data_IF_574490560898
#
_entry.id   IF_574490560898
#
_cell.length_a   1.000
_cell.length_b   1.000
_cell.length_c   1.000
_cell.angle_alpha   90.00
_cell.angle_beta   90.00
_cell.angle_gamma   90.00
#
_symmetry.space_group_name_H-M   'P 1'
#
loop_
_entity.id
_entity.type
_entity.pdbx_description
1 polymer ?
#
# COMPACT_ATOMS: atom_id res chain seq x y z
N UNK A 1 17.87 0.12 -20.84
CA UNK A 1 18.87 0.13 -19.30
C UNK A 1 18.78 -0.65 -18.50
N UNK A 2 19.54 -1.58 -18.04
CA UNK A 2 19.28 -2.28 -17.28
C UNK A 2 19.28 -1.91 -15.82
N UNK A 3 17.79 -2.59 -14.99
CA UNK A 3 18.20 -1.68 -13.70
C UNK A 3 18.38 -3.14 -12.39
N UNK A 4 18.96 -2.54 -11.77
CA UNK A 4 19.12 -3.97 -10.52
C UNK A 4 18.80 -3.74 -9.27
N UNK A 5 17.65 -4.76 -9.55
CA UNK A 5 16.73 -5.05 -8.02
C UNK A 5 17.34 -4.90 -6.73
N UNK A 6 18.80 -5.01 -6.87
CA UNK A 6 19.71 -5.18 -5.43
C UNK A 6 20.26 -3.73 -5.17
N UNK A 7 20.04 -2.85 -6.08
CA UNK A 7 20.89 -2.00 -5.94
C UNK A 7 20.18 -0.59 -4.42
N UNK A 8 21.27 -0.64 -3.55
CA UNK A 8 20.87 0.35 -2.99
C UNK A 8 20.31 1.65 -3.27
N UNK A 9 19.58 2.44 -2.53
CA UNK A 9 19.10 4.00 -2.71
C UNK A 9 20.50 4.51 -2.60
N UNK A 10 20.92 6.05 -2.97
CA UNK A 10 21.70 6.70 -2.60
C UNK A 10 21.70 7.63 -1.21
N UNK A 11 22.83 7.82 -0.96
CA UNK A 11 23.02 8.26 0.48
C UNK A 11 22.24 9.34 1.24
N UNK A 12 22.24 10.49 0.30
CA UNK A 12 21.66 11.65 0.42
C UNK A 12 19.80 11.21 0.42
N UNK A 13 19.40 10.25 0.02
CA UNK A 13 17.87 10.05 -0.16
C UNK A 13 17.83 9.49 1.33
N UNK A 14 18.78 8.27 1.78
CA UNK A 14 18.79 7.66 2.97
C UNK A 14 18.68 8.84 4.27
N UNK A 15 19.15 9.34 3.84
CA UNK A 15 19.54 11.02 5.27
C UNK A 15 18.16 11.56 5.14
N UNK A 16 17.76 11.87 4.19
CA UNK A 16 16.37 12.59 4.12
C UNK A 16 15.36 11.79 4.56
N UNK A 17 15.41 10.55 4.34
CA UNK A 17 14.13 9.23 4.85
C UNK A 17 14.04 9.45 6.13
N UNK A 18 15.35 9.45 6.97
CA UNK A 18 15.81 9.57 8.28
C UNK A 18 15.11 10.70 9.09
N UNK A 19 15.25 11.84 8.27
CA UNK A 19 15.24 13.26 8.76
C UNK A 19 13.26 12.88 8.64
N UNK A 20 12.62 12.93 7.99
CA UNK A 20 11.50 12.74 8.04
C UNK A 20 10.77 11.39 8.78
N UNK A 21 11.37 10.43 8.82
CA UNK A 21 11.12 9.62 9.94
C UNK A 21 11.00 10.02 11.39
N UNK A 22 11.69 10.75 11.92
CA UNK A 22 12.15 11.06 13.35
C UNK A 22 11.51 12.75 13.45
N UNK A 23 11.19 13.84 12.30
CA UNK A 23 10.66 15.02 12.42
C UNK A 23 9.47 15.36 13.10
N UNK A 24 9.28 16.36 14.13
CA UNK A 24 8.07 16.94 15.03
C UNK A 24 6.77 16.64 13.97
N UNK A 25 5.46 16.61 14.51
CA UNK A 25 4.34 16.78 13.65
C UNK A 25 4.45 17.92 13.60
N UNK A 26 4.96 19.07 14.15
CA UNK A 26 4.41 20.43 14.17
C UNK A 26 4.92 20.74 13.27
N UNK A 27 6.50 20.48 12.72
CA UNK A 27 7.26 20.55 11.68
C UNK A 27 7.03 19.81 10.53
N UNK A 28 6.23 19.28 10.67
CA UNK A 28 5.39 18.37 9.13
C UNK A 28 4.27 18.84 8.72
N UNK A 29 3.48 19.67 9.94
CA UNK A 29 2.22 20.36 9.24
C UNK A 29 2.64 21.78 8.77
N UNK A 30 3.55 22.17 9.17
CA UNK A 30 4.55 23.78 9.30
C UNK A 30 4.88 23.94 7.52
N UNK A 31 5.55 22.71 7.18
CA UNK A 31 6.42 22.42 6.23
C UNK A 31 6.22 23.11 4.43
N UNK A 32 6.55 23.67 4.00
CA UNK A 32 6.00 24.51 2.47
C UNK A 32 6.91 23.49 1.46
N UNK A 33 7.35 22.34 2.17
CA UNK A 33 7.83 21.49 1.08
C UNK A 33 6.75 19.82 0.62
N UNK A 34 5.98 20.47 1.42
CA UNK A 34 4.85 18.93 1.33
C UNK A 34 3.67 19.71 0.43
N UNK A 35 3.09 19.21 -0.62
CA UNK A 35 2.50 19.32 -1.60
C UNK A 35 0.97 18.66 -1.02
N UNK A 36 -0.63 19.10 -1.24
CA UNK A 36 -2.15 18.73 -0.60
C UNK A 36 -2.38 19.18 -2.33
N UNK A 37 -3.40 18.01 -2.11
CA UNK A 37 -4.53 17.95 -2.93
C UNK A 37 -5.70 17.13 -2.80
N UNK A 38 -7.07 17.74 -3.13
CA UNK A 38 -8.65 17.24 -2.27
C UNK A 38 -9.52 16.99 -2.81
N UNK A 39 -9.96 15.68 -2.82
CA UNK A 39 -11.51 15.47 -2.79
C UNK A 39 -12.21 14.61 -4.37
N UNK A 40 -12.97 13.38 -4.38
CA UNK A 40 -14.31 13.38 -3.82
C UNK A 40 -14.87 11.80 -3.95
N UNK A 41 -15.57 11.12 -2.87
CA UNK A 41 -16.28 10.28 -2.23
C UNK A 41 -17.47 9.65 -3.29
N UNK A 42 -17.55 8.11 -3.06
CA UNK A 42 -18.82 7.54 -3.24
C UNK A 42 -18.36 5.62 -2.54
N UNK A 43 -19.64 5.43 -2.50
CA UNK A 43 -19.87 4.11 -1.97
C UNK A 43 -20.75 2.67 -2.42
N UNK A 44 -19.91 1.38 -2.35
CA UNK A 44 -21.20 0.11 -3.04
C UNK A 44 -20.54 -0.63 -1.61
N UNK A 45 -22.01 -1.41 -1.72
CA UNK A 45 -21.44 -2.41 -0.73
C UNK A 45 -21.38 -4.10 -1.21
N UNK A 46 -20.44 -4.63 -0.46
CA UNK A 46 -20.25 -6.26 -0.78
C UNK A 46 -19.51 -6.39 0.23
N UNK A 47 -19.51 -8.74 0.43
CA UNK A 47 -18.92 -9.40 1.36
C UNK A 47 -16.92 -8.69 1.65
N UNK A 48 -17.39 -8.74 2.98
CA UNK A 48 -16.10 -8.27 3.38
C UNK A 48 -15.33 -9.79 4.40
N UNK A 49 -14.06 -8.84 4.08
CA UNK A 49 -13.26 -10.32 5.09
C UNK A 49 -13.46 -10.26 6.47
N UNK A 50 -14.27 -8.99 7.02
CA UNK A 50 -14.37 -9.39 8.48
C UNK A 50 -16.00 -10.20 8.78
N UNK A 51 -16.27 -11.02 7.79
CA UNK A 51 -16.88 -11.99 7.91
C UNK A 51 -16.58 -13.41 7.98
N UNK A 52 -15.02 -13.97 8.16
CA UNK A 52 -14.84 -14.68 8.45
C UNK A 52 -14.69 -15.20 9.93
N UNK A 53 -14.99 -16.04 10.35
CA UNK A 53 -15.08 -17.04 11.52
C UNK A 53 -13.53 -16.22 12.38
N UNK A 54 -13.20 -15.98 13.60
CA UNK A 54 -12.13 -15.30 13.88
C UNK A 54 -11.50 -16.29 14.37
N UNK A 55 -11.90 -17.62 15.40
CA UNK A 55 -11.11 -18.91 14.74
C UNK A 55 -10.45 -19.75 14.19
N UNK A 56 -10.82 -19.50 12.17
CA UNK A 56 -10.56 -20.29 11.33
C UNK A 56 -9.03 -19.42 11.38
N UNK A 57 -8.33 -20.81 11.05
CA UNK A 57 -6.60 -20.69 11.34
C UNK A 57 -6.22 -20.55 10.01
N UNK A 58 -5.20 -19.94 9.39
CA UNK A 58 -4.61 -19.78 7.98
C UNK A 58 -3.66 -20.79 8.22
N UNK A 59 -3.63 -21.76 7.69
CA UNK A 59 -2.34 -22.62 7.30
C UNK A 59 -1.17 -21.67 6.37
N UNK A 60 -0.19 -21.96 6.96
CA UNK A 60 1.06 -21.25 6.19
C UNK A 60 1.84 -22.00 4.95
N UNK A 61 2.22 -21.41 3.50
CA UNK A 61 3.06 -22.09 2.87
C UNK A 61 3.82 -22.97 3.43
N UNK A 62 4.90 -22.72 4.09
CA UNK A 62 5.78 -23.69 4.34
C UNK A 62 5.57 -23.69 6.37
N UNK A 63 4.64 -24.68 6.90
CA UNK A 63 4.59 -25.13 8.56
C UNK A 63 5.79 -25.29 9.00
N UNK A 64 6.96 -25.24 8.14
CA UNK A 64 8.42 -25.41 9.14
C UNK A 64 8.72 -24.56 9.43
N UNK A 65 8.40 -23.52 8.58
CA UNK A 65 9.06 -22.13 8.83
C UNK A 65 8.03 -21.03 9.57
N UNK A 66 7.22 -21.43 9.40
CA UNK A 66 5.83 -20.47 9.80
C UNK A 66 4.64 -21.22 10.74
N UNK A 67 4.05 -20.79 11.91
CA UNK A 67 3.44 -21.06 12.57
C UNK A 67 2.13 -20.49 12.05
N UNK A 68 0.69 -21.19 11.93
CA UNK A 68 -0.52 -21.02 11.82
C UNK A 68 -0.91 -19.45 12.73
N UNK A 69 -1.57 -18.97 12.16
CA UNK A 69 -2.36 -17.72 12.58
C UNK A 69 -3.92 -17.68 12.29
N UNK A 70 -4.72 -17.10 13.63
CA UNK A 70 -5.92 -17.26 13.17
C UNK A 70 -6.19 -15.74 12.83
N UNK A 71 -7.82 -16.03 12.15
CA UNK A 71 -8.49 -14.39 11.26
C UNK A 71 -8.08 -13.56 12.36
N UNK A 72 -8.35 -13.59 13.65
CA UNK A 72 -8.19 -12.31 14.87
C UNK A 72 -6.65 -11.92 15.14
N UNK A 73 -6.12 -13.34 15.22
CA UNK A 73 -4.54 -12.97 15.20
C UNK A 73 -3.80 -11.62 13.97
N UNK A 74 -4.33 -12.55 13.21
CA UNK A 74 -3.90 -11.68 11.68
C UNK A 74 -4.64 -9.95 11.83
N UNK A 75 -5.49 -9.93 11.68
CA UNK A 75 -6.63 -9.11 12.12
C UNK A 75 -5.92 -7.81 13.07
N UNK A 76 -5.55 -8.40 14.22
CA UNK A 76 -5.41 -7.20 14.91
C UNK A 76 -4.09 -6.70 15.05
N UNK A 77 -2.50 -7.57 14.94
CA UNK A 77 -1.19 -7.67 14.84
C UNK A 77 -0.56 -8.12 14.09
N UNK A 78 -0.49 -8.95 13.01
CA UNK A 78 0.28 -9.73 11.90
C UNK A 78 0.04 -9.58 11.01
N UNK A 79 -0.93 -8.70 10.64
CA UNK A 79 -1.35 -8.48 9.18
C UNK A 79 -0.12 -7.32 8.75
N UNK A 80 0.47 -7.48 7.45
CA UNK A 80 1.70 -6.65 7.15
C UNK A 80 1.33 -6.25 5.58
N UNK A 81 1.05 -7.24 4.98
CA UNK A 81 1.18 -7.27 3.78
C UNK A 81 0.12 -8.45 2.95
N UNK A 82 -0.27 -8.23 1.84
CA UNK A 82 -1.32 -9.61 1.60
C UNK A 82 -1.00 -8.68 -0.23
N UNK A 83 -1.47 -10.02 -1.22
CA UNK A 83 -1.24 -10.21 -2.35
C UNK A 83 -2.95 -10.46 -3.09
N UNK A 84 -3.17 -9.63 -3.82
CA UNK A 84 -4.15 -9.78 -5.13
C UNK A 84 -3.61 -10.08 -6.39
N UNK A 85 -4.68 -11.30 -7.14
CA UNK A 85 -3.89 -11.66 -8.07
C UNK A 85 -2.50 -12.10 -8.33
N UNK A 86 -1.39 -11.41 -9.43
CA UNK A 86 -0.48 -12.08 -8.79
C UNK A 86 0.49 -11.95 -7.71
N UNK A 87 1.07 -13.02 -7.35
CA UNK A 87 1.69 -13.45 -6.13
C UNK A 87 3.44 -13.46 -6.18
N UNK A 88 3.54 -12.10 -5.69
CA UNK A 88 5.07 -11.78 -5.76
C UNK A 88 5.92 -12.99 -4.73
N UNK A 89 7.09 -13.17 -5.30
CA UNK A 89 7.94 -13.53 -4.39
C UNK A 89 9.15 -13.03 -3.80
N UNK A 90 8.83 -13.03 -2.54
CA UNK A 90 9.48 -11.67 -1.41
C UNK A 90 11.35 -12.11 -1.86
N UNK A 91 11.44 -13.75 -1.69
CA UNK A 91 13.01 -14.14 -2.30
C UNK A 91 13.45 -13.92 -2.78
N UNK A 92 13.11 -14.52 -4.37
CA UNK A 92 13.69 -13.88 -5.39
C UNK A 92 13.49 -12.65 -6.16
N UNK A 93 12.34 -11.65 -5.49
CA UNK A 93 12.15 -10.78 -5.85
C UNK A 93 11.92 -10.75 -7.48
N UNK A 94 10.77 -11.51 -7.89
CA UNK A 94 9.89 -11.85 -9.16
C UNK A 94 8.70 -12.34 -8.79
N UNK A 95 7.73 -12.35 -9.86
CA UNK A 95 6.81 -12.79 -10.21
C UNK A 95 7.08 -14.07 -10.52
N UNK A 96 6.50 -15.66 -9.97
CA UNK A 96 6.66 -16.59 -10.34
C UNK A 96 6.15 -16.73 -11.88
N UNK A 97 6.59 -18.01 -12.76
CA UNK A 97 5.53 -18.20 -14.19
C UNK A 97 4.24 -18.96 -13.45
N UNK A 98 3.93 -19.58 -12.69
CA UNK A 98 2.89 -20.11 -12.23
C UNK A 98 1.46 -19.37 -12.02
N UNK A 99 0.61 -20.37 -12.68
CA UNK A 99 -0.52 -19.58 -12.69
C UNK A 99 -1.40 -18.98 -11.77
N UNK A 100 -1.05 -17.34 -12.12
CA UNK A 100 -1.51 -16.52 -10.73
C UNK A 100 -3.12 -16.24 -10.39
N UNK A 101 -3.55 -16.81 -9.05
CA UNK A 101 -4.99 -16.35 -9.04
C UNK A 101 -5.65 -15.31 -9.60
N UNK A 102 -6.94 -15.37 -9.79
CA UNK A 102 -7.70 -14.04 -10.69
C UNK A 102 -7.45 -12.85 -9.99
N UNK A 103 -7.45 -11.61 -10.25
CA UNK A 103 -7.56 -10.45 -9.68
C UNK A 103 -8.92 -10.02 -9.37
N UNK A 104 -9.48 -9.54 -8.37
CA UNK A 104 -10.59 -9.63 -7.58
C UNK A 104 -11.36 -8.68 -8.73
N UNK A 105 -13.03 -9.09 -9.49
CA UNK A 105 -13.49 -8.54 -10.79
C UNK A 105 -13.71 -7.03 -10.19
N UNK A 106 -14.30 -6.49 -8.86
CA UNK A 106 -14.71 -5.62 -8.61
C UNK A 106 -13.52 -4.40 -8.37
N UNK A 107 -13.08 -5.14 -7.94
CA UNK A 107 -11.12 -4.07 -7.82
C UNK A 107 -11.30 -3.86 -8.89
N UNK A 108 -11.02 -4.90 -9.93
CA UNK A 108 -10.19 -4.38 -11.23
C UNK A 108 -11.64 -3.43 -11.96
N UNK A 109 -12.94 -3.45 -11.62
CA UNK A 109 -13.60 -2.85 -12.87
C UNK A 109 -13.34 -1.40 -12.46
N UNK A 110 -13.49 -1.26 -10.79
CA UNK A 110 -13.65 0.38 -10.30
C UNK A 110 -12.29 0.63 -10.41
N UNK A 111 -10.97 0.35 -10.83
CA UNK A 111 -9.93 0.77 -10.84
C UNK A 111 -10.04 0.71 -12.39
N UNK A 112 -10.72 0.16 -13.07
CA UNK A 112 -10.70 0.42 -14.83
C UNK A 112 -11.27 1.59 -15.13
N UNK A 113 -12.49 2.09 -13.91
CA UNK A 113 -12.95 3.32 -14.23
C UNK A 113 -12.14 5.08 -14.01
N UNK A 114 -11.35 4.83 -13.27
CA UNK A 114 -10.40 5.98 -13.15
C UNK A 114 -8.82 5.58 -13.73
N UNK A 115 -8.27 4.82 -14.10
CA UNK A 115 -7.25 4.08 -14.70
C UNK A 115 -7.16 3.18 -15.54
N UNK A 116 -8.24 3.27 -17.35
CA UNK A 116 -8.54 2.24 -18.21
C UNK A 116 -7.30 1.67 -18.69
N UNK A 117 -6.47 2.38 -18.44
CA UNK A 117 -5.05 2.04 -19.69
C UNK A 117 -4.38 1.41 -18.85
N UNK A 118 -4.09 0.60 -17.21
CA UNK A 118 -3.87 -0.30 -16.65
C UNK A 118 -4.54 -1.11 -16.77
N UNK A 119 -4.17 -2.71 -16.74
CA UNK A 119 -4.70 -3.79 -16.28
C UNK A 119 -4.23 -4.40 -15.04
N UNK A 120 -5.69 -4.61 -13.99
CA UNK A 120 -4.71 -4.93 -12.71
C UNK A 120 -4.59 -6.44 -13.08
N UNK A 121 -3.56 -6.69 -13.07
CA UNK A 121 -3.24 -8.19 -12.76
C UNK A 121 -2.49 -8.86 -11.30
N UNK A 122 -1.90 -8.14 -10.78
CA UNK A 122 -1.25 -7.81 -9.23
C UNK A 122 -1.58 -6.33 -8.39
N UNK A 123 -2.02 -6.82 -6.95
CA UNK A 123 -1.64 -5.76 -6.06
C UNK A 123 -0.81 -6.38 -5.16
N UNK A 124 -0.22 -5.35 -3.97
CA UNK A 124 0.56 -5.40 -2.88
C UNK A 124 -0.34 -4.59 -2.06
N UNK A 125 -0.93 -5.32 -1.01
CA UNK A 125 -1.81 -4.49 -0.15
C UNK A 125 -0.99 -4.68 0.88
N UNK A 126 -0.31 -3.07 1.64
CA UNK A 126 0.48 -3.10 2.79
C UNK A 126 -0.67 -2.31 3.86
N UNK A 127 -0.53 -3.25 5.16
CA UNK A 127 -1.13 -2.56 6.13
C UNK A 127 -0.22 -1.74 7.12
N UNK A 128 -0.49 -0.89 7.41
CA UNK A 128 0.68 0.10 8.37
C UNK A 128 -0.50 0.51 9.42
N UNK A 129 0.63 1.09 10.87
CA UNK A 129 0.23 1.17 11.87
C UNK A 129 1.24 2.50 12.02
N UNK A 130 1.12 3.42 13.07
CA UNK A 130 1.73 4.61 13.26
C UNK A 130 2.89 4.04 13.84
N UNK A 131 4.26 4.59 13.22
CA UNK A 131 6.11 3.73 13.43
C UNK A 131 6.06 2.82 12.17
N UNK A 132 5.32 2.32 11.79
CA UNK A 132 5.90 1.42 11.05
C UNK A 132 6.70 1.99 9.30
N UNK A 133 7.13 1.42 8.65
CA UNK A 133 7.91 2.37 8.03
C UNK A 133 7.88 1.59 6.63
N UNK A 134 8.35 2.14 5.24
CA UNK A 134 8.31 1.41 4.14
C UNK A 134 9.89 2.15 3.65
N UNK A 135 10.91 1.19 3.76
CA UNK A 135 12.24 1.71 3.26
C UNK A 135 12.42 2.10 1.81
N UNK A 136 13.27 3.13 1.72
CA UNK A 136 13.24 3.47 0.10
C UNK A 136 13.68 2.13 -0.54
N UNK A 137 13.03 2.01 -2.23
CA UNK A 137 13.24 0.63 -3.12
C UNK A 137 13.13 1.43 -4.16
N UNK A 138 12.45 0.68 -5.21
CA UNK A 138 11.81 0.78 -6.89
C UNK A 138 10.95 -0.87 -6.52
N UNK A 139 10.25 -0.50 -7.94
CA UNK A 139 9.45 -1.70 -7.72
C UNK A 139 10.12 -1.73 -9.39
N UNK A 140 10.40 -2.35 -9.66
CA UNK A 140 11.23 -3.61 -10.75
C UNK A 140 10.79 -4.59 -11.41
N UNK A 141 10.12 -5.59 -10.84
CA UNK A 141 10.09 -7.11 -10.83
C UNK A 141 9.05 -7.19 -11.94
N UNK A 142 8.02 -6.29 -12.46
CA UNK A 142 7.29 -6.10 -13.41
C UNK A 142 8.28 -6.82 -14.94
N UNK A 143 7.24 -7.00 -15.54
CA UNK A 143 8.07 -7.11 -17.36
C UNK A 143 7.53 -6.01 -18.38
N UNK A 144 6.08 -5.34 -17.69
CA UNK A 144 5.38 -4.43 -18.18
C UNK A 144 6.16 -3.01 -17.54
N UNK A 145 6.59 -2.11 -18.56
CA UNK A 145 6.65 -0.13 -18.47
C UNK A 145 5.35 0.14 -17.63
N UNK A 146 4.46 -0.10 -17.66
CA UNK A 146 2.78 0.44 -17.52
C UNK A 146 2.91 0.98 -16.54
N UNK A 147 1.91 2.24 -16.14
CA UNK A 147 2.32 2.59 -14.55
C UNK A 147 1.87 1.83 -13.72
N UNK A 148 2.14 2.11 -12.31
CA UNK A 148 1.86 1.88 -10.99
C UNK A 148 0.75 2.60 -10.25
N UNK A 149 -0.31 2.14 -9.63
CA UNK A 149 -0.91 2.75 -9.28
C UNK A 149 -1.49 2.39 -7.76
N UNK A 150 -0.82 3.45 -7.04
CA UNK A 150 -0.54 3.57 -5.39
C UNK A 150 -1.84 4.14 -4.62
N UNK A 151 -2.87 3.40 -4.45
CA UNK A 151 -4.65 3.87 -3.74
C UNK A 151 -4.13 4.04 -1.83
N UNK A 152 -4.28 5.09 -1.27
CA UNK A 152 -4.03 4.99 0.08
C UNK A 152 -5.90 5.55 0.85
N UNK A 153 -5.63 4.16 1.91
CA UNK A 153 -6.79 4.71 2.85
C UNK A 153 -6.44 4.80 4.35
N UNK A 154 -7.34 5.43 4.77
CA UNK A 154 -6.77 5.32 6.36
C UNK A 154 -6.15 6.47 7.01
N UNK A 155 -4.90 6.43 8.02
CA UNK A 155 -4.34 7.22 8.14
C UNK A 155 -3.13 7.89 7.26
N UNK A 156 -2.95 9.28 7.19
CA UNK A 156 -2.19 9.86 6.24
C UNK A 156 -0.96 9.42 6.38
N UNK A 157 0.20 8.98 5.44
CA UNK A 157 1.45 8.99 5.55
C UNK A 157 2.30 9.99 4.69
N UNK A 158 3.36 9.99 5.01
CA UNK A 158 4.34 10.99 3.93
C UNK A 158 4.73 10.08 3.34
N UNK A 159 5.18 9.69 1.87
CA UNK A 159 5.66 9.04 0.61
C UNK A 159 7.24 10.32 0.23
N UNK A 160 8.13 9.39 -0.19
CA UNK A 160 9.31 9.70 -0.41
C UNK A 160 9.41 9.58 -1.67
N UNK A 161 9.23 10.36 -3.11
CA UNK A 161 9.41 9.96 -4.11
C UNK A 161 10.92 11.13 -5.00
N UNK A 162 12.09 10.20 -5.38
CA UNK A 162 12.83 10.87 -6.00
C UNK A 162 13.53 10.21 -7.55
N UNK A 163 13.89 11.23 -8.09
CA UNK A 163 15.01 10.72 -9.48
C UNK A 163 15.89 9.48 -9.29
N UNK A 164 16.23 9.09 -10.33
CA UNK A 164 16.63 8.33 -10.54
C UNK A 164 17.89 7.94 -10.01
N UNK A 165 18.93 9.18 -9.89
CA UNK A 165 19.81 9.37 -9.65
C UNK A 165 19.85 10.30 -7.64
N UNK A 166 18.83 10.28 -7.68
CA UNK A 166 18.19 10.86 -6.30
C UNK A 166 18.48 12.44 -6.06
N UNK A 167 18.99 13.09 -7.21
CA UNK A 167 19.72 14.31 -6.98
C UNK A 167 18.33 15.61 -6.76
N UNK A 168 17.50 14.77 -6.69
CA UNK A 168 15.89 15.60 -6.38
C UNK A 168 14.81 14.55 -6.30
N UNK A 169 13.97 14.99 -5.40
CA UNK A 169 12.78 14.55 -3.95
C UNK A 169 12.09 15.64 -3.98
N UNK A 170 11.00 14.68 -3.62
CA UNK A 170 9.67 15.57 -2.66
C UNK A 170 9.40 14.15 -1.65
N UNK A 171 9.09 15.39 -0.61
CA UNK A 171 7.85 14.27 0.09
C UNK A 171 6.74 14.92 -0.04
N UNK A 172 5.89 13.92 -0.10
CA UNK A 172 4.22 14.30 -0.51
C UNK A 172 3.56 13.62 0.73
N UNK A 173 2.41 14.36 1.37
CA UNK A 173 1.75 13.95 2.54
C UNK A 173 0.48 13.31 1.69
N UNK A 174 0.36 12.10 1.92
CA UNK A 174 -0.85 10.98 1.17
C UNK A 174 -1.92 11.15 1.89
N UNK A 175 -2.67 11.55 2.05
CA UNK A 175 -4.40 10.88 2.96
C UNK A 175 -4.82 10.01 2.67
N UNK A 176 -5.77 9.49 3.16
CA UNK A 176 -6.75 8.67 2.49
C UNK A 176 -8.10 9.51 1.39
N UNK A 177 -7.68 8.49 0.61
CA UNK A 177 -8.30 8.97 -1.27
C UNK A 177 -7.42 8.99 -1.88
N UNK A 178 -5.93 9.46 -1.32
CA UNK A 178 -5.41 9.89 -2.28
C UNK A 178 -4.82 8.45 -3.35
N UNK A 179 -4.34 8.71 -4.48
CA UNK A 179 -3.73 8.06 -5.70
C UNK A 179 -2.50 8.61 -6.18
N UNK A 180 -1.42 7.81 -6.14
CA UNK A 180 -0.11 8.49 -6.76
C UNK A 180 -0.05 7.08 -8.13
N UNK A 181 -0.18 7.78 -8.92
CA UNK A 181 0.50 7.28 -10.53
C UNK A 181 1.53 7.42 -10.83
N UNK A 182 2.23 6.44 -11.02
CA UNK A 182 4.21 6.63 -11.04
C UNK A 182 4.14 6.06 -12.69
N UNK A 183 4.03 6.83 -13.85
CA UNK A 183 4.42 6.19 -15.14
C UNK A 183 5.15 6.67 -15.71
N UNK A 184 5.88 6.40 -16.73
CA UNK A 184 6.88 7.19 -17.62
C UNK A 184 8.37 7.34 -16.97
N UNK A 185 9.17 8.11 -16.73
CA UNK A 185 10.07 7.89 -15.55
C UNK A 185 9.92 7.43 -14.58
N UNK A 186 8.85 8.35 -13.90
CA UNK A 186 8.41 8.07 -12.59
C UNK A 186 8.15 6.50 -11.98
N UNK A 187 7.80 5.60 -13.09
CA UNK A 187 7.66 4.47 -12.87
C UNK A 187 8.58 3.55 -12.22
N UNK A 188 9.94 3.75 -12.19
CA UNK A 188 11.20 3.73 -11.79
C UNK A 188 11.75 4.52 -10.59
N UNK A 189 11.05 5.62 -10.40
CA UNK A 189 11.48 6.23 -9.33
C UNK A 189 11.98 5.45 -7.97
N UNK A 190 13.07 6.42 -7.29
CA UNK A 190 12.86 5.65 -5.91
C UNK A 190 12.23 6.13 -4.87
N UNK A 191 11.81 5.53 -4.13
CA UNK A 191 10.38 5.96 -3.15
C UNK A 191 10.44 5.01 -2.05
N UNK A 192 9.82 5.55 -1.00
CA UNK A 192 8.99 5.20 0.13
C UNK A 192 8.28 5.50 1.23
N UNK A 193 7.92 4.92 2.16
CA UNK A 193 6.94 5.89 3.30
C UNK A 193 7.77 5.82 4.59
N UNK A 194 8.09 7.20 4.66
CA UNK A 194 9.21 7.31 6.06
C UNK A 194 8.43 7.34 7.19
N UNK A 195 7.13 7.66 7.08
CA UNK A 195 5.87 7.88 8.25
C UNK A 195 4.54 7.80 8.41
N UNK A 196 4.01 6.78 9.13
CA UNK A 196 2.63 6.98 9.04
C UNK A 196 2.35 7.39 10.30
N UNK A 197 1.15 8.85 10.09
CA UNK A 197 0.59 9.68 10.59
C UNK A 197 -0.12 9.53 11.77
N UNK A 198 -0.33 9.27 13.17
CA UNK A 198 -0.81 8.68 14.58
C UNK A 198 -2.40 10.04 14.23
N UNK A 199 -3.12 9.27 14.24
CA UNK A 199 -5.18 10.28 14.96
C UNK A 199 -5.05 11.15 13.28
N UNK A 200 -4.71 10.77 12.01
CA UNK A 200 -5.15 10.93 11.63
C UNK A 200 -6.54 11.07 10.18
N UNK A 201 -6.70 9.58 10.47
CA UNK A 201 -7.91 8.38 9.64
C UNK A 201 -9.25 9.53 9.87
N UNK A 202 -9.58 9.77 9.16
CA UNK A 202 -10.89 10.33 8.34
C UNK A 202 -12.13 9.51 9.20
N UNK A 203 -12.41 10.34 10.26
CA UNK A 203 -13.91 10.17 10.92
C UNK A 203 -14.75 9.73 10.55
N UNK A 204 -15.34 9.34 9.10
CA UNK A 204 -16.14 8.66 8.48
C UNK A 204 -15.42 7.21 8.60
N UNK A 205 -14.16 6.92 8.32
CA UNK A 205 -13.62 5.79 8.09
C UNK A 205 -13.19 5.05 9.48
N UNK A 206 -12.64 5.57 10.56
CA UNK A 206 -12.60 5.45 11.70
C UNK A 206 -13.33 3.98 12.05
N UNK A 207 -14.54 3.80 12.26
CA UNK A 207 -15.32 3.02 12.80
C UNK A 207 -15.55 1.83 11.54
N UNK A 208 -14.93 2.12 10.28
CA UNK A 208 -15.04 0.81 9.18
C UNK A 208 -14.25 -0.33 10.11
N UNK A 209 -14.46 -1.53 9.82
CA UNK A 209 -15.67 -2.35 8.87
C UNK A 209 -17.55 -1.64 9.77
N UNK A 210 -17.46 -1.36 10.81
CA UNK A 210 -18.77 -0.73 11.46
C UNK A 210 -19.32 0.45 11.07
N UNK A 211 -19.81 0.72 9.54
CA UNK A 211 -20.84 1.83 8.98
C UNK A 211 -22.07 2.27 9.21
N UNK A 212 -22.50 2.90 9.44
CA UNK A 212 -24.34 2.98 9.39
C UNK A 212 -24.84 2.11 10.46
N UNK A 213 -24.55 2.30 11.45
CA UNK A 213 -25.16 1.30 12.06
C UNK A 213 -25.10 -0.15 12.09
N UNK A 214 -24.21 -0.78 11.41
CA UNK A 214 -24.16 -2.24 11.33
C UNK A 214 -23.16 -2.42 12.27
N UNK A 215 -23.66 -3.48 13.59
CA UNK A 215 -23.25 -4.06 14.17
C UNK A 215 -22.83 -5.34 14.35
N UNK A 216 -23.12 -5.83 12.59
CA UNK A 216 -22.58 -7.43 12.58
C UNK A 216 -20.31 -7.31 12.74
N UNK A 217 -19.85 -6.09 12.55
CA UNK A 217 -18.43 -6.04 12.87
C UNK A 217 -18.31 -5.35 14.21
N UNK A 218 -19.39 -5.06 15.05
CA UNK A 218 -18.78 -4.06 16.35
C UNK A 218 -18.02 -4.93 16.99
N UNK A 219 -16.83 -5.39 16.97
CA UNK A 219 -15.74 -6.12 17.93
C UNK A 219 -14.33 -5.64 17.11
N UNK A 220 -14.96 -5.15 15.78
CA UNK A 220 -13.95 -4.82 14.89
C UNK A 220 -14.06 -2.72 14.38
N UNK A 221 -14.60 -2.32 15.26
CA UNK A 221 -15.11 -0.62 15.31
C UNK A 221 -14.08 -0.42 15.70
N UNK A 222 -13.66 0.79 15.23
CA UNK A 222 -12.45 1.68 15.43
C UNK A 222 -10.77 1.01 14.24
N UNK A 223 -11.11 -0.29 14.29
CA UNK A 223 -9.71 -0.95 13.32
C UNK A 223 -9.24 -0.56 12.24
N UNK A 224 -10.02 0.76 11.46
CA UNK A 224 -9.31 1.29 10.16
C UNK A 224 -8.94 3.00 11.23
N UNK A 225 -8.89 3.52 12.27
CA UNK A 225 -8.84 4.35 12.89
C UNK A 225 -7.50 4.67 13.33
N UNK A 226 -6.74 3.87 13.62
CA UNK A 226 -5.10 3.66 13.50
C UNK A 226 -4.64 2.86 12.29
N UNK A 227 -5.04 2.83 11.23
CA UNK A 227 -4.47 1.85 10.33
C UNK A 227 -4.52 2.91 8.85
N UNK A 228 -3.31 2.19 8.06
CA UNK A 228 -3.34 2.66 6.96
C UNK A 228 -3.16 1.64 5.92
N UNK A 229 -3.87 1.58 4.60
CA UNK A 229 -3.74 0.75 3.97
C UNK A 229 -3.49 1.29 2.59
N UNK A 230 -2.53 0.80 2.17
CA UNK A 230 -1.82 1.30 0.64
C UNK A 230 -2.05 0.09 -0.16
N UNK A 231 -3.09 0.25 -1.08
CA UNK A 231 -3.17 -0.82 -2.33
C UNK A 231 -2.30 -0.67 -3.64
N UNK A 232 -1.17 -0.99 -3.88
CA UNK A 232 -0.21 -1.08 -5.09
C UNK A 232 -0.96 -2.21 -6.10
N UNK A 233 -1.36 -1.38 -7.34
CA UNK A 233 -1.92 -2.58 -8.47
C UNK A 233 -0.74 -2.33 -9.54
N UNK A 234 -0.60 -3.06 -9.99
CA UNK A 234 0.56 -3.33 -11.48
C UNK A 234 -0.03 -4.23 -12.26
N UNK A 235 0.00 -3.69 -13.20
CA UNK A 235 0.38 -4.99 -14.85
C UNK A 235 1.52 -5.54 -14.90
N UNK A 236 1.70 -6.79 -14.59
CA UNK A 236 2.69 -8.07 -15.04
C UNK A 236 3.32 -7.74 -15.96
N UNK A 237 2.80 -8.17 -17.00
CA UNK A 237 3.25 -8.57 -18.06
C UNK A 237 1.80 -7.81 -19.17
N UNK A 238 2.39 -6.84 -20.59
CA UNK A 238 1.69 -6.32 -21.55
C UNK A 238 0.74 -7.50 -22.07
N UNK A 239 -0.68 -7.42 -22.34
CA UNK A 239 -1.56 -8.37 -23.28
C UNK A 239 -0.56 -8.16 -24.51
N UNK A 240 -0.76 -9.77 -24.96
CA UNK A 240 -0.50 -10.21 -26.39
C UNK A 240 -0.80 -10.03 -27.54
#
# INVERSE_FOLDING_TARGET
MTLDPAAKPPERLRSVFKKWQHAALQEIIESTDIVDLQRDDGHHEQCSFFNLDSSIAFQPKDPSTHKEITVEQMLRRKLRWMTLGGQYDWTRKVYPDEAAPAFPPDVARKLNDYFPSIEPQAAIVNFYTPGDTLSVHRDISEESDQALISLSIGCDSLFLAANRDGSEYAIIRLRSGDAVLMSGESRHAWHGVPRVLANTCPLELQDWPCYGGDDRFAQWRGWLGTKRININVRQMTDSK
#
